data_IF_767389038661
#
_entry.id   IF_767389038661
#
_cell.length_a   1.000
_cell.length_b   1.000
_cell.length_c   1.000
_cell.angle_alpha   90.00
_cell.angle_beta   90.00
_cell.angle_gamma   90.00
#
_symmetry.space_group_name_H-M   'P 1'
#
loop_
_entity.id
_entity.type
_entity.pdbx_description
1 polymer ?
#
# COMPACT_ATOMS: atom_id res chain seq x y z
N UNK A 1 -65.72 -29.57 75.82
CA UNK A 1 -65.59 -28.13 76.22
C UNK A 1 -67.09 -27.71 75.34
N UNK A 2 -68.29 -27.69 75.78
CA UNK A 2 -68.95 -26.56 76.50
C UNK A 2 -68.96 -24.95 75.66
N UNK A 3 -69.68 -24.88 75.35
CA UNK A 3 -71.09 -24.58 75.48
C UNK A 3 -72.04 -23.91 74.33
N UNK A 4 -73.51 -24.52 73.70
CA UNK A 4 -74.04 -23.51 73.00
C UNK A 4 -74.76 -22.44 73.70
N UNK A 5 -76.27 -21.98 73.75
CA UNK A 5 -76.99 -21.80 72.38
C UNK A 5 -78.03 -20.69 71.84
N UNK A 6 -79.16 -20.82 71.16
CA UNK A 6 -80.45 -19.88 70.83
C UNK A 6 -80.66 -19.60 69.46
N UNK A 7 -81.78 -19.90 68.81
CA UNK A 7 -82.82 -19.63 68.79
C UNK A 7 -82.96 -18.05 67.79
N UNK A 8 -83.83 -18.15 66.98
CA UNK A 8 -85.23 -18.57 66.47
C UNK A 8 -85.90 -18.68 65.13
N UNK A 9 -86.70 -19.38 65.11
CA UNK A 9 -87.36 -19.17 63.63
C UNK A 9 -88.41 -17.84 64.07
N UNK A 10 -89.17 -17.30 62.78
CA UNK A 10 -89.97 -16.72 61.84
C UNK A 10 -90.48 -16.74 60.87
N UNK A 11 -91.75 -17.99 60.53
CA UNK A 11 -92.51 -17.63 59.45
C UNK A 11 -92.99 -16.46 59.18
N UNK A 12 -92.46 -15.65 58.26
CA UNK A 12 -93.86 -14.76 57.56
C UNK A 12 -94.22 -15.29 56.02
N UNK A 13 -95.61 -15.70 55.50
CA UNK A 13 -96.16 -15.57 54.32
C UNK A 13 -96.00 -14.57 53.58
N UNK A 14 -96.26 -15.02 52.20
CA UNK A 14 -97.29 -14.15 51.71
C UNK A 14 -96.86 -13.61 50.17
N UNK A 15 -97.58 -14.14 48.85
CA UNK A 15 -97.48 -13.45 47.39
C UNK A 15 -97.17 -14.10 46.50
N UNK A 16 -97.06 -14.56 45.94
CA UNK A 16 -96.25 -15.19 44.36
C UNK A 16 -97.12 -14.10 43.53
N UNK A 17 -96.93 -12.60 43.29
CA UNK A 17 -97.14 -12.10 42.16
C UNK A 17 -96.69 -12.02 41.19
N UNK A 18 -96.99 -12.67 40.24
CA UNK A 18 -96.51 -13.09 38.60
C UNK A 18 -96.53 -11.46 38.45
N UNK A 19 -95.24 -10.66 37.95
CA UNK A 19 -94.85 -9.33 37.66
C UNK A 19 -94.43 -9.94 36.29
N UNK A 20 -94.80 -9.46 34.85
CA UNK A 20 -94.46 -9.83 33.48
C UNK A 20 -93.37 -8.32 33.64
N UNK A 21 -92.05 -8.40 33.55
CA UNK A 21 -91.56 -7.62 33.30
C UNK A 21 -91.26 -7.30 31.90
N UNK A 22 -90.59 -6.65 31.28
CA UNK A 22 -90.94 -5.99 30.34
C UNK A 22 -89.06 -6.73 29.49
N UNK A 23 -88.71 -7.53 28.62
CA UNK A 23 -87.91 -7.62 27.88
C UNK A 23 -86.66 -6.57 27.66
N UNK A 24 -85.57 -6.23 28.32
CA UNK A 24 -84.69 -5.11 27.98
C UNK A 24 -84.09 -5.66 26.51
N UNK A 25 -84.53 -4.80 25.46
CA UNK A 25 -83.88 -5.15 24.18
C UNK A 25 -82.13 -4.79 24.31
N UNK A 26 -81.87 -5.95 24.42
CA UNK A 26 -79.98 -6.32 24.02
C UNK A 26 -79.85 -4.90 23.08
N UNK A 27 -80.09 -4.03 23.16
CA UNK A 27 -78.44 -2.77 22.49
C UNK A 27 -77.56 -3.75 21.91
N UNK A 28 -77.77 -4.35 20.97
CA UNK A 28 -76.22 -4.78 19.94
C UNK A 28 -75.38 -3.16 19.73
N UNK A 29 -74.37 -3.42 20.37
CA UNK A 29 -72.83 -2.41 20.06
C UNK A 29 -73.04 -1.87 18.46
N UNK A 30 -73.41 -1.25 18.55
CA UNK A 30 -73.22 -1.06 16.84
C UNK A 30 -71.40 -1.13 16.21
N UNK A 31 -71.52 -2.20 15.45
CA UNK A 31 -70.67 -2.63 15.50
C UNK A 31 -69.41 -0.81 14.74
N UNK A 32 -68.41 -0.62 15.64
CA UNK A 32 -67.35 0.27 14.97
C UNK A 32 -66.67 0.25 13.39
N UNK A 33 -66.70 1.67 12.87
CA UNK A 33 -66.34 1.75 11.46
C UNK A 33 -65.47 1.19 11.25
N UNK A 34 -64.64 0.25 10.34
CA UNK A 34 -63.50 -0.03 9.87
C UNK A 34 -62.62 1.30 9.48
N UNK A 35 -61.12 1.08 10.19
CA UNK A 35 -60.96 2.43 9.44
C UNK A 35 -59.58 2.12 9.07
N UNK A 36 -59.30 2.93 7.84
CA UNK A 36 -57.98 2.94 7.00
C UNK A 36 -57.03 4.18 7.55
N UNK A 37 -55.92 3.77 8.20
CA UNK A 37 -55.10 4.94 8.32
C UNK A 37 -53.72 4.47 7.16
N UNK A 38 -53.41 5.73 6.50
CA UNK A 38 -52.13 5.71 5.66
C UNK A 38 -51.01 6.95 5.99
N UNK A 39 -49.94 6.97 6.07
CA UNK A 39 -48.80 7.69 6.58
C UNK A 39 -47.75 7.66 5.15
N UNK A 40 -47.70 8.88 4.87
CA UNK A 40 -46.87 8.98 3.97
C UNK A 40 -45.88 10.55 3.52
N UNK A 41 -44.92 10.25 3.40
CA UNK A 41 -43.99 12.07 3.09
C UNK A 41 -43.29 11.61 2.11
N UNK A 42 -42.70 13.57 1.49
CA UNK A 42 -42.00 13.19 0.34
C UNK A 42 -40.33 12.86 0.31
N UNK A 43 -39.80 12.32 -0.11
CA UNK A 43 -38.39 11.88 -0.12
C UNK A 43 -37.38 13.33 0.27
N UNK A 44 -36.32 13.70 1.05
CA UNK A 44 -35.72 14.42 1.13
C UNK A 44 -33.98 14.38 1.76
N UNK A 45 -33.96 15.58 1.59
CA UNK A 45 -31.83 15.34 2.16
C UNK A 45 -31.88 14.59 3.69
N UNK A 46 -30.98 14.18 3.78
CA UNK A 46 -30.84 13.87 5.33
C UNK A 46 -30.52 15.44 5.83
N UNK A 47 -30.86 15.55 6.99
CA UNK A 47 -30.63 16.68 7.65
C UNK A 47 -31.58 18.09 7.13
N UNK A 48 -32.57 17.48 6.07
CA UNK A 48 -33.18 18.57 6.18
C UNK A 48 -34.72 17.94 6.65
N UNK A 49 -36.05 18.94 6.69
CA UNK A 49 -37.49 18.55 7.02
C UNK A 49 -38.17 17.88 6.01
N UNK A 50 -39.18 17.31 5.91
CA UNK A 50 -39.81 16.87 5.45
C UNK A 50 -41.50 16.69 6.65
N UNK A 51 -42.72 16.43 5.56
CA UNK A 51 -43.69 16.45 6.15
C UNK A 51 -44.63 14.96 6.37
N UNK A 52 -44.66 14.42 7.49
CA UNK A 52 -44.95 13.02 7.39
C UNK A 52 -46.44 13.71 7.71
N UNK A 53 -47.52 13.13 6.84
CA UNK A 53 -48.90 13.18 5.86
C UNK A 53 -49.90 11.79 6.66
N UNK A 54 -50.42 12.32 7.81
CA UNK A 54 -51.36 11.23 8.11
C UNK A 54 -52.85 11.53 7.23
N UNK A 55 -53.51 10.47 6.71
CA UNK A 55 -54.96 10.27 6.17
C UNK A 55 -55.50 9.22 7.02
N UNK A 56 -56.58 9.49 8.01
CA UNK A 56 -57.33 8.37 8.49
C UNK A 56 -58.83 8.81 7.76
N UNK A 57 -59.30 7.45 7.78
CA UNK A 57 -60.34 7.58 7.20
C UNK A 57 -61.46 6.46 7.61
N UNK A 58 -62.70 6.60 7.66
CA UNK A 58 -63.39 5.32 7.93
C UNK A 58 -64.21 4.47 7.01
N UNK A 59 -65.06 4.23 7.44
CA UNK A 59 -66.05 3.38 6.49
C UNK A 59 -66.24 3.78 4.93
N UNK A 60 -65.69 3.71 4.00
CA UNK A 60 -66.45 4.33 3.10
C UNK A 60 -65.61 5.38 2.55
N UNK A 61 -64.44 5.53 3.25
CA UNK A 61 -63.72 6.31 2.76
C UNK A 61 -63.87 8.12 3.67
N UNK A 62 -64.60 7.83 4.43
CA UNK A 62 -64.99 9.09 4.87
C UNK A 62 -64.08 9.54 5.74
N UNK A 63 -64.25 11.07 6.02
CA UNK A 63 -63.18 11.76 6.64
C UNK A 63 -63.11 11.50 8.20
N UNK A 64 -62.04 11.00 9.32
CA UNK A 64 -61.97 10.98 10.51
C UNK A 64 -61.64 12.11 11.18
N UNK A 65 -62.19 13.45 11.70
CA UNK A 65 -61.92 14.33 12.11
C UNK A 65 -61.83 14.44 13.48
N UNK A 66 -61.13 15.38 13.68
CA UNK A 66 -60.80 15.32 15.47
C UNK A 66 -59.72 14.14 16.20
N UNK A 67 -59.21 13.13 15.51
CA UNK A 67 -59.13 12.21 15.94
C UNK A 67 -57.38 12.04 16.16
N UNK A 68 -56.57 11.66 17.72
CA UNK A 68 -55.48 11.77 17.85
C UNK A 68 -55.06 10.68 17.64
N UNK A 69 -53.95 10.79 16.62
CA UNK A 69 -52.72 10.02 15.76
C UNK A 69 -51.78 10.14 16.86
N UNK A 70 -50.93 9.10 17.17
CA UNK A 70 -49.69 9.17 17.95
C UNK A 70 -48.55 8.71 16.73
N UNK A 71 -47.34 9.26 16.54
CA UNK A 71 -46.36 9.21 16.03
C UNK A 71 -45.56 8.44 16.52
N UNK A 72 -44.59 7.65 15.92
CA UNK A 72 -43.48 7.58 16.51
C UNK A 72 -42.40 6.99 15.53
N UNK A 73 -41.04 7.24 15.65
CA UNK A 73 -39.72 7.05 15.02
C UNK A 73 -38.63 5.17 15.45
N UNK A 74 -38.69 4.90 14.48
CA UNK A 74 -37.80 3.45 14.88
C UNK A 74 -36.30 3.97 14.88
N UNK A 75 -35.49 3.85 16.16
CA UNK A 75 -34.11 4.32 16.71
C UNK A 75 -33.86 3.14 16.47
N UNK A 76 -32.83 2.55 16.38
CA UNK A 76 -31.68 1.93 16.88
C UNK A 76 -32.76 0.00 17.37
N UNK A 77 -33.89 -0.20 16.38
CA UNK A 77 -34.65 -1.29 16.46
C UNK A 77 -35.95 -0.77 17.38
N UNK A 78 -35.77 -0.02 17.99
CA UNK A 78 -36.93 0.69 19.47
C UNK A 78 -38.04 1.44 18.52
N UNK A 79 -39.19 1.70 19.02
CA UNK A 79 -39.99 2.45 18.51
C UNK A 79 -39.91 4.20 19.67
N UNK A 80 -39.56 4.85 19.44
CA UNK A 80 -39.73 6.06 20.48
C UNK A 80 -41.02 7.32 19.89
N UNK A 81 -41.71 7.90 20.63
CA UNK A 81 -42.48 8.81 20.19
C UNK A 81 -42.09 10.19 19.78
N UNK A 82 -42.54 10.57 18.95
CA UNK A 82 -42.20 11.90 18.40
C UNK A 82 -43.21 12.77 18.12
N UNK A 83 -44.48 12.62 18.46
CA UNK A 83 -45.53 13.53 19.24
C UNK A 83 -46.73 12.99 18.89
N UNK A 84 -48.10 13.88 18.55
CA UNK A 84 -49.26 13.21 18.36
C UNK A 84 -49.75 14.74 17.53
N UNK A 85 -50.37 13.60 16.71
CA UNK A 85 -50.99 15.21 15.67
C UNK A 85 -52.65 14.72 15.36
N UNK A 86 -53.08 16.05 15.35
CA UNK A 86 -55.06 15.60 15.73
C UNK A 86 -55.55 15.84 13.66
N UNK A 87 -56.60 15.22 13.35
CA UNK A 87 -56.85 15.25 12.08
C UNK A 87 -57.57 16.33 11.94
N UNK A 88 -57.93 17.18 10.92
CA UNK A 88 -58.45 17.97 10.75
C UNK A 88 -60.20 17.49 9.84
N UNK A 89 -60.87 18.69 9.49
CA UNK A 89 -62.47 18.14 9.12
C UNK A 89 -62.35 16.99 7.69
N UNK A 90 -61.14 17.29 6.99
CA UNK A 90 -60.76 16.01 6.18
C UNK A 90 -60.27 14.69 6.56
N UNK A 91 -59.84 14.38 7.94
CA UNK A 91 -59.28 13.28 8.36
C UNK A 91 -57.87 13.76 7.84
N UNK A 92 -57.08 14.77 7.53
CA UNK A 92 -56.05 15.28 7.22
C UNK A 92 -54.90 15.83 8.74
N UNK A 93 -53.88 14.86 8.82
CA UNK A 93 -52.68 15.63 10.02
C UNK A 93 -51.32 15.94 9.58
N UNK A 94 -50.54 16.33 9.75
CA UNK A 94 -49.21 16.64 9.28
C UNK A 94 -48.23 16.94 10.93
N UNK A 95 -47.28 16.31 10.50
CA UNK A 95 -45.93 16.57 11.37
C UNK A 95 -44.86 16.72 10.86
N UNK A 96 -44.11 17.99 10.66
CA UNK A 96 -42.76 18.18 10.82
C UNK A 96 -41.51 17.16 11.27
N UNK A 97 -40.67 16.64 10.67
CA UNK A 97 -39.81 16.05 10.98
C UNK A 97 -38.74 15.82 10.36
N UNK A 98 -37.42 15.92 11.26
CA UNK A 98 -35.90 16.42 10.39
C UNK A 98 -35.44 14.84 9.87
N UNK A 99 -35.08 14.36 9.18
CA UNK A 99 -34.54 13.10 8.09
C UNK A 99 -33.33 12.79 8.86
N UNK A 100 -32.67 11.26 9.45
CA UNK A 100 -31.29 11.30 9.91
C UNK A 100 -30.36 10.60 8.65
N UNK A 101 -29.01 10.99 8.92
CA UNK A 101 -28.48 10.16 7.62
C UNK A 101 -28.32 8.91 7.70
N UNK A 102 -28.59 8.19 9.18
CA UNK A 102 -28.67 6.32 8.83
C UNK A 102 -30.54 6.50 8.34
N UNK A 103 -30.17 5.36 7.72
CA UNK A 103 -31.52 5.52 6.80
C UNK A 103 -32.40 3.98 7.34
N UNK A 104 -32.19 3.73 8.67
CA UNK A 104 -32.59 2.99 9.03
C UNK A 104 -34.07 3.47 10.06
N UNK A 105 -33.08 4.85 10.87
CA UNK A 105 -33.98 5.81 11.59
C UNK A 105 -34.82 6.55 10.84
N UNK A 106 -35.30 6.47 9.15
CA UNK A 106 -36.24 7.25 8.71
C UNK A 106 -37.70 6.07 8.93
N UNK A 107 -37.76 5.51 9.62
CA UNK A 107 -39.22 4.24 9.44
C UNK A 107 -39.91 5.34 10.92
N UNK A 108 -40.80 5.55 10.16
CA UNK A 108 -42.28 6.22 11.38
C UNK A 108 -43.55 5.07 11.27
N UNK A 109 -44.30 5.06 12.58
CA UNK A 109 -44.93 4.62 12.58
C UNK A 109 -46.30 5.87 13.61
N UNK A 110 -47.30 5.40 12.86
CA UNK A 110 -48.78 6.24 13.03
C UNK A 110 -49.45 5.22 13.55
N UNK A 111 -50.26 5.26 14.99
CA UNK A 111 -51.03 4.39 15.79
C UNK A 111 -52.33 5.55 15.80
N UNK A 112 -53.37 5.13 15.55
CA UNK A 112 -55.05 5.84 16.25
C UNK A 112 -55.36 4.35 16.98
N UNK A 113 -55.69 5.28 18.16
CA UNK A 113 -55.75 4.15 19.33
C UNK A 113 -57.14 3.36 19.20
N UNK A 114 -58.13 4.05 18.12
CA UNK A 114 -59.70 3.69 18.07
C UNK A 114 -60.54 4.86 19.15
N UNK A 115 -61.56 5.02 18.63
CA UNK A 115 -62.54 5.89 19.65
C UNK A 115 -63.99 4.88 19.73
N UNK A 116 -65.18 5.21 20.64
CA UNK A 116 -66.13 4.79 20.27
C UNK A 116 -67.06 4.39 18.89
N UNK A 117 -66.44 4.95 17.56
CA UNK A 117 -67.23 4.87 16.59
C UNK A 117 -66.31 4.11 15.57
N UNK A 118 -65.31 4.32 15.77
CA UNK A 118 -64.00 3.91 15.12
C UNK A 118 -62.59 3.14 15.54
N UNK A 119 -62.65 1.57 15.06
CA UNK A 119 -61.50 0.58 15.30
C UNK A 119 -60.26 1.58 15.08
N UNK A 120 -59.31 0.79 15.63
CA UNK A 120 -58.03 1.20 15.74
C UNK A 120 -57.43 0.61 14.87
N UNK A 121 -56.54 1.39 14.18
CA UNK A 121 -55.92 1.25 12.57
C UNK A 121 -53.64 1.90 13.28
N UNK A 122 -53.22 1.10 12.86
CA UNK A 122 -51.53 1.22 12.94
C UNK A 122 -51.50 0.94 11.48
N UNK A 123 -49.92 1.73 10.85
CA UNK A 123 -49.67 2.02 9.71
C UNK A 123 -48.06 2.57 10.23
N UNK A 124 -47.00 1.95 9.33
CA UNK A 124 -45.64 2.25 9.07
C UNK A 124 -45.19 2.82 7.67
N UNK A 125 -44.44 3.97 7.47
CA UNK A 125 -43.61 4.33 6.29
C UNK A 125 -42.05 4.19 6.57
N UNK A 126 -41.05 4.06 5.75
CA UNK A 126 -40.27 4.47 5.88
C UNK A 126 -40.15 5.53 4.21
N UNK A 127 -39.39 6.51 4.82
CA UNK A 127 -38.90 7.89 4.09
C UNK A 127 -37.65 7.72 3.33
N UNK A 128 -37.51 7.80 2.55
CA UNK A 128 -36.77 7.98 1.46
C UNK A 128 -35.36 9.01 1.31
N UNK A 129 -33.92 8.65 1.65
CA UNK A 129 -33.34 9.91 1.82
C UNK A 129 -32.69 10.33 -0.13
N UNK A 130 -32.85 11.29 -0.40
CA UNK A 130 -32.20 11.94 -1.55
C UNK A 130 -30.80 11.98 -1.14
N UNK A 131 -30.27 11.89 -2.21
CA UNK A 131 -28.76 11.87 -2.33
C UNK A 131 -28.22 13.17 -2.65
N UNK A 132 -26.81 13.70 -2.11
CA UNK A 132 -26.11 14.54 -2.24
C UNK A 132 -25.08 14.07 -3.19
N UNK A 133 -25.04 15.13 -4.49
CA UNK A 133 -23.55 14.97 -4.62
C UNK A 133 -22.15 15.00 -4.13
N UNK A 134 -21.43 14.20 -4.27
CA UNK A 134 -20.13 14.25 -3.23
C UNK A 134 -18.78 14.47 -4.03
N UNK A 135 -17.31 15.04 -3.37
CA UNK A 135 -16.45 15.16 -3.96
C UNK A 135 -15.76 14.38 -2.95
N UNK A 136 -14.69 13.10 -3.17
CA UNK A 136 -13.56 12.84 -2.32
C UNK A 136 -11.98 13.62 -3.40
N UNK A 137 -11.50 13.18 -2.37
CA UNK A 137 -10.09 14.09 -2.62
C UNK A 137 -8.95 13.13 -2.05
N UNK A 138 -8.06 12.77 -2.73
CA UNK A 138 -6.82 12.55 -2.26
C UNK A 138 -5.36 13.52 -2.23
N UNK A 139 -4.95 13.99 -1.49
CA UNK A 139 -3.71 14.49 -1.08
C UNK A 139 -2.81 14.33 -0.29
N UNK A 140 -1.50 15.01 -0.13
CA UNK A 140 -0.07 14.81 0.00
C UNK A 140 1.29 15.54 -0.34
N UNK A 141 1.86 15.14 -0.09
CA UNK A 141 3.45 15.85 -0.88
C UNK A 141 3.31 15.80 -2.56
N UNK A 142 3.82 16.26 -3.33
CA UNK A 142 3.87 16.03 -4.35
C UNK A 142 5.27 15.25 -4.81
N UNK A 143 6.14 14.65 -3.82
CA UNK A 143 7.68 14.00 -3.81
C UNK A 143 8.10 14.05 -2.27
N UNK A 144 8.73 12.92 -2.60
CA UNK A 144 8.87 12.44 -1.41
C UNK A 144 10.44 11.39 -1.37
N UNK A 145 11.91 11.96 -1.01
CA UNK A 145 12.85 11.29 -0.63
C UNK A 145 12.96 9.87 -0.13
N UNK A 146 13.58 8.76 -1.35
CA UNK A 146 13.73 7.64 -0.92
C UNK A 146 13.50 6.99 0.63
N UNK A 147 12.71 6.09 0.81
CA UNK A 147 12.79 5.82 2.59
C UNK A 147 12.43 7.01 3.93
N UNK A 148 12.00 7.92 3.06
CA UNK A 148 11.30 8.44 4.18
C UNK A 148 9.90 8.20 4.10
N UNK A 149 9.07 8.28 5.44
CA UNK A 149 7.27 8.40 5.22
C UNK A 149 6.96 9.68 4.99
N UNK A 150 5.56 9.27 4.25
CA UNK A 150 4.60 10.67 3.84
C UNK A 150 3.16 10.32 4.33
N UNK A 151 2.59 11.50 4.60
CA UNK A 151 1.15 10.82 4.76
C UNK A 151 0.63 11.33 4.10
N UNK A 152 -0.18 10.44 3.21
CA UNK A 152 -1.57 10.51 2.24
C UNK A 152 -3.03 10.86 3.00
N UNK A 153 -3.48 11.74 2.69
CA UNK A 153 -4.63 12.34 3.14
C UNK A 153 -5.53 12.27 2.20
N UNK A 154 -7.04 11.81 2.74
CA UNK A 154 -8.35 11.61 2.08
C UNK A 154 -9.37 12.65 3.03
N UNK A 155 -9.67 13.73 1.66
CA UNK A 155 -10.98 14.82 2.31
C UNK A 155 -12.17 13.99 1.31
N UNK A 156 -13.54 13.97 1.75
CA UNK A 156 -14.59 13.60 1.58
C UNK A 156 -15.77 14.27 2.17
N UNK A 157 -16.64 15.25 1.11
CA UNK A 157 -17.10 15.96 1.44
C UNK A 157 -18.65 16.51 0.03
N UNK A 158 -19.66 16.68 0.40
CA UNK A 158 -20.88 16.90 -0.48
C UNK A 158 -20.36 18.23 -1.19
N UNK A 159 -21.66 18.48 -1.81
CA UNK A 159 -21.25 19.64 -3.23
C UNK A 159 -21.33 21.06 -2.54
N UNK A 160 -21.97 20.94 -1.03
CA UNK A 160 -21.20 21.94 -0.21
C UNK A 160 -21.01 21.89 0.97
N UNK A 161 -19.61 21.41 0.48
CA UNK A 161 -18.57 21.04 1.38
C UNK A 161 -18.96 20.36 3.03
N UNK A 162 -20.16 20.61 2.97
CA UNK A 162 -20.30 19.21 4.56
C UNK A 162 -19.56 18.36 4.29
N UNK A 163 -18.71 18.06 5.17
CA UNK A 163 -17.70 16.19 5.57
C UNK A 163 -18.81 14.99 5.66
N UNK A 164 -18.24 14.38 5.00
CA UNK A 164 -18.88 12.64 4.61
C UNK A 164 -18.39 11.81 5.62
N UNK A 165 -18.31 11.48 6.59
CA UNK A 165 -17.87 10.38 7.33
C UNK A 165 -18.50 8.88 6.50
N UNK A 166 -18.01 8.04 6.29
CA UNK A 166 -17.88 6.56 5.85
C UNK A 166 -16.97 6.32 4.89
N UNK A 167 -16.97 4.91 4.29
CA UNK A 167 -16.30 4.10 3.76
C UNK A 167 -15.16 5.12 2.12
N UNK A 168 -14.25 4.76 2.20
CA UNK A 168 -13.34 5.15 0.96
C UNK A 168 -12.73 4.07 0.84
N UNK A 169 -12.58 3.51 -0.40
CA UNK A 169 -11.13 2.28 -0.70
C UNK A 169 -9.75 3.44 -1.80
N UNK A 170 -8.69 3.32 -0.57
CA UNK A 170 -7.61 3.48 -1.46
C UNK A 170 -6.80 2.73 -2.11
N UNK A 171 -6.31 3.54 -3.39
CA UNK A 171 -5.62 2.39 -4.41
C UNK A 171 -4.66 3.61 -4.76
N UNK A 172 -3.56 2.55 -4.99
CA UNK A 172 -2.33 3.01 -5.48
C UNK A 172 -1.86 2.30 -7.11
N UNK A 173 -1.14 2.85 -7.80
CA UNK A 173 -0.32 2.45 -8.93
C UNK A 173 1.22 2.71 -9.13
N UNK A 174 1.82 1.97 -9.13
CA UNK A 174 3.63 2.37 -8.80
C UNK A 174 4.20 2.08 -10.50
N UNK A 175 5.38 2.88 -10.89
CA UNK A 175 5.66 3.28 -12.18
C UNK A 175 4.87 2.92 -13.42
N UNK A 176 3.91 3.46 -13.58
CA UNK A 176 3.27 3.07 -14.75
C UNK A 176 1.74 1.79 -14.14
N UNK A 177 2.30 1.25 -13.55
CA UNK A 177 1.44 -0.10 -13.39
C UNK A 177 0.32 -0.22 -12.57
N UNK A 178 -0.09 -1.61 -13.01
CA UNK A 178 -2.19 -1.53 -12.17
C UNK A 178 -2.15 -0.93 -10.73
N UNK A 179 -3.84 -0.70 -10.90
CA UNK A 179 -4.02 -0.33 -9.75
C UNK A 179 -4.54 -1.13 -9.06
N UNK A 180 -3.87 -0.64 -7.60
CA UNK A 180 -4.11 -1.77 -6.62
C UNK A 180 -4.81 -1.15 -5.11
N UNK A 181 -5.58 -1.62 -4.64
CA UNK A 181 -6.15 -1.26 -3.44
C UNK A 181 -5.12 -1.94 -2.66
N UNK A 182 -4.46 -0.14 -2.09
CA UNK A 182 -3.81 -0.08 -0.62
C UNK A 182 -4.42 -0.61 0.66
N UNK A 183 -5.44 0.27 1.07
CA UNK A 183 -6.35 0.29 2.31
C UNK A 183 -7.85 0.47 2.06
N UNK A 184 -8.68 -0.28 2.63
CA UNK A 184 -10.02 0.67 2.93
C UNK A 184 -9.86 1.56 4.11
N UNK A 185 -10.18 3.14 4.08
CA UNK A 185 -10.21 3.69 5.24
C UNK A 185 -11.45 4.27 5.83
N UNK A 186 -12.02 4.91 6.43
CA UNK A 186 -13.16 5.40 7.08
C UNK A 186 -12.74 6.77 7.34
N UNK A 187 -13.36 8.03 6.70
CA UNK A 187 -13.60 9.05 6.97
C UNK A 187 -14.60 9.29 8.19
N UNK A 188 -13.73 9.90 9.26
CA UNK A 188 -14.44 10.90 10.42
C UNK A 188 -15.99 11.75 9.77
N UNK A 189 -15.99 12.09 11.40
CA UNK A 189 -16.89 13.71 11.11
C UNK A 189 -16.68 14.62 10.89
N UNK A 190 -15.04 14.85 10.54
CA UNK A 190 -14.10 16.21 9.98
C UNK A 190 -14.29 15.53 8.80
N UNK A 191 -14.74 14.48 8.19
CA UNK A 191 -14.48 14.38 6.60
C UNK A 191 -13.41 13.72 6.16
N UNK A 192 -12.34 13.39 6.89
CA UNK A 192 -11.24 13.13 6.82
C UNK A 192 -10.38 11.87 7.42
N UNK A 193 -9.49 11.19 6.09
CA UNK A 193 -8.78 9.97 6.82
C UNK A 193 -7.53 10.22 6.10
N UNK A 194 -6.08 9.03 6.72
CA UNK A 194 -4.72 9.60 6.86
C UNK A 194 -4.40 8.12 6.68
N UNK A 195 -3.30 7.79 5.51
CA UNK A 195 -2.25 6.65 6.09
C UNK A 195 -1.04 7.04 5.53
N UNK A 196 -0.07 6.70 6.94
CA UNK A 196 1.60 6.71 6.53
C UNK A 196 1.71 5.86 5.40
N UNK A 197 2.85 6.08 4.51
CA UNK A 197 2.86 5.26 3.42
C UNK A 197 5.44 5.80 3.38
N UNK A 198 5.77 4.72 3.13
CA UNK A 198 7.04 4.96 2.39
C UNK A 198 7.27 4.41 1.07
N UNK A 199 6.95 5.07 0.27
CA UNK A 199 6.99 4.91 -1.11
C UNK A 199 8.66 4.53 -1.44
N UNK A 200 9.14 3.91 -2.23
CA UNK A 200 10.46 3.50 -2.76
C UNK A 200 10.56 3.40 -4.28
N UNK A 201 9.35 3.94 -5.07
CA UNK A 201 9.27 4.16 -6.46
C UNK A 201 8.29 5.10 -6.38
N UNK A 202 7.94 5.94 -7.87
CA UNK A 202 6.80 7.07 -8.16
C UNK A 202 5.60 6.46 -7.74
N UNK A 203 4.85 6.63 -7.08
CA UNK A 203 3.39 6.92 -7.05
C UNK A 203 2.32 7.09 -7.62
N UNK A 204 1.22 6.53 -8.16
CA UNK A 204 -0.15 7.63 -8.27
C UNK A 204 -1.31 6.93 -7.31
N UNK A 205 -2.16 7.65 -7.15
CA UNK A 205 -2.85 7.25 -5.80
C UNK A 205 -4.17 8.35 -6.19
N UNK A 206 -5.42 7.14 -6.10
CA UNK A 206 -6.93 7.51 -5.81
C UNK A 206 -7.75 7.21 -4.73
N UNK A 207 -8.45 7.56 -4.65
CA UNK A 207 -10.01 7.13 -3.65
C UNK A 207 -11.01 7.06 -4.32
N UNK A 208 -11.98 5.70 -4.00
CA UNK A 208 -13.14 5.49 -4.53
C UNK A 208 -14.20 5.53 -2.97
N UNK A 209 -14.80 6.55 -3.19
CA UNK A 209 -15.98 6.98 -2.05
C UNK A 209 -17.03 5.79 -2.05
N UNK A 210 -17.65 5.00 -0.90
CA UNK A 210 -18.68 4.10 -1.29
C UNK A 210 -20.26 4.94 -0.66
N UNK A 211 -20.84 5.15 -2.13
CA UNK A 211 -21.88 5.34 -1.51
C UNK A 211 -23.00 5.03 -0.66
N UNK A 212 -23.29 6.08 -0.10
CA UNK A 212 -24.49 5.70 1.68
C UNK A 212 -25.79 6.55 0.84
N UNK A 213 -26.72 6.18 2.10
CA UNK A 213 -28.18 6.34 1.56
C UNK A 213 -28.19 7.98 1.54
N UNK A 214 -27.66 8.41 2.02
CA UNK A 214 -27.74 10.01 1.86
C UNK A 214 -26.89 11.05 0.82
N UNK A 215 -25.79 10.33 0.05
CA UNK A 215 -24.77 10.85 -0.43
C UNK A 215 -24.20 9.79 -1.30
N UNK A 216 -24.19 10.71 -2.67
CA UNK A 216 -23.61 9.77 -3.72
C UNK A 216 -22.17 9.08 -3.61
N UNK A 217 -21.30 8.27 -4.06
CA UNK A 217 -20.57 7.55 -4.03
C UNK A 217 -19.41 8.54 -5.33
N UNK A 218 -18.16 9.09 -5.21
CA UNK A 218 -17.02 9.87 -6.14
C UNK A 218 -16.15 8.78 -5.86
N UNK A 219 -15.59 8.97 -7.01
CA UNK A 219 -13.87 8.85 -7.29
C UNK A 219 -12.87 10.06 -8.10
N UNK A 220 -11.85 10.28 -6.69
CA UNK A 220 -11.20 11.16 -6.64
C UNK A 220 -10.51 11.10 -8.11
N UNK A 221 -9.49 12.59 -8.17
CA UNK A 221 -8.67 12.62 -9.28
C UNK A 221 -7.23 11.90 -8.86
N UNK A 222 -6.40 12.01 -9.97
CA UNK A 222 -4.84 10.95 -8.84
C UNK A 222 -4.15 11.94 -8.60
N UNK A 223 -3.97 11.47 -7.43
CA UNK A 223 -2.75 12.41 -7.01
C UNK A 223 -1.05 12.01 -7.01
N UNK A 224 -0.29 12.35 -7.46
CA UNK A 224 1.10 11.62 -8.05
C UNK A 224 2.10 12.17 -6.68
N UNK A 225 3.03 10.77 -6.17
CA UNK A 225 4.32 11.35 -5.28
C UNK A 225 5.19 10.65 -6.67
N UNK A 226 6.30 11.57 -5.87
CA UNK A 226 7.39 11.35 -6.94
C UNK A 226 8.28 11.19 -6.06
N UNK A 227 9.04 9.90 -6.40
CA UNK A 227 10.33 9.40 -5.52
C UNK A 227 11.31 9.97 -6.22
N UNK A 228 11.91 10.86 -5.29
CA UNK A 228 13.25 11.18 -5.25
C UNK A 228 14.67 10.41 -4.43
N UNK A 229 16.09 10.03 -5.41
CA UNK A 229 16.79 9.33 -4.51
C UNK A 229 17.14 10.47 -3.74
N UNK A 230 17.64 10.24 -2.50
CA UNK A 230 18.45 10.00 -1.21
C UNK A 230 19.77 10.82 -1.72
N UNK A 231 20.59 9.92 -2.26
CA UNK A 231 21.97 10.31 -2.78
C UNK A 231 22.19 11.38 -4.19
N UNK A 232 23.05 11.41 -4.54
CA UNK A 232 23.47 12.68 -5.37
C UNK A 232 23.88 11.90 -6.86
N UNK A 233 22.43 11.71 -8.25
CA UNK A 233 23.08 10.76 -8.90
C UNK A 233 23.89 11.69 -9.92
N UNK A 234 24.85 10.46 -10.90
CA UNK A 234 25.65 10.60 -11.69
C UNK A 234 25.53 11.22 -13.03
N UNK A 235 25.70 12.38 -13.05
CA UNK A 235 26.04 13.13 -14.62
C UNK A 235 26.85 12.63 -15.22
N UNK A 236 26.63 12.03 -16.55
CA UNK A 236 27.67 11.76 -17.24
C UNK A 236 28.11 12.49 -18.39
N UNK A 237 29.15 12.64 -19.33
CA UNK A 237 29.11 13.41 -20.12
C UNK A 237 27.97 13.26 -21.32
N UNK A 238 27.60 14.51 -21.96
CA UNK A 238 26.52 14.03 -22.54
C UNK A 238 27.12 13.02 -23.96
N UNK A 239 28.10 13.09 -24.88
CA UNK A 239 29.11 12.05 -25.44
C UNK A 239 29.37 10.58 -24.92
N UNK A 240 29.24 10.61 -23.61
CA UNK A 240 29.58 9.15 -22.98
C UNK A 240 29.05 8.21 -23.63
N UNK A 241 29.43 7.09 -24.07
CA UNK A 241 28.20 5.66 -24.45
C UNK A 241 27.59 5.15 -23.44
N UNK A 242 26.50 4.75 -23.75
CA UNK A 242 25.68 3.43 -22.65
C UNK A 242 26.32 2.12 -22.65
N UNK A 243 26.23 1.74 -21.61
CA UNK A 243 26.03 0.09 -21.61
C UNK A 243 25.40 -0.94 -22.70
N UNK A 244 25.68 -1.81 -23.24
CA UNK A 244 25.43 -2.54 -24.49
C UNK A 244 24.40 -3.57 -23.61
N UNK A 245 24.13 -3.55 -22.40
CA UNK A 245 23.28 -4.89 -21.94
C UNK A 245 22.41 -4.46 -20.64
N UNK A 246 21.46 -4.07 -20.75
CA UNK A 246 20.86 -3.99 -19.64
C UNK A 246 20.48 -4.58 -18.59
N UNK A 247 20.28 -4.04 -17.55
CA UNK A 247 19.87 -4.98 -16.47
C UNK A 247 18.54 -4.65 -15.61
N UNK A 248 18.21 -5.94 -14.93
CA UNK A 248 17.14 -5.46 -13.91
C UNK A 248 17.83 -4.33 -12.94
N UNK A 249 16.47 -3.68 -12.47
CA UNK A 249 17.15 -2.65 -11.39
C UNK A 249 17.53 -4.03 -10.05
N UNK A 250 18.39 -3.61 -9.48
CA UNK A 250 18.51 -4.02 -8.23
C UNK A 250 17.77 -4.12 -7.06
N UNK A 251 17.47 -5.16 -5.84
CA UNK A 251 16.60 -4.42 -4.82
C UNK A 251 17.03 -3.27 -4.24
N UNK A 252 16.24 -2.47 -3.16
CA UNK A 252 16.43 -1.70 -2.70
C UNK A 252 17.44 -2.12 -1.83
N UNK A 253 18.01 -0.84 -0.76
CA UNK A 253 18.97 -1.18 0.31
C UNK A 253 17.84 -2.13 1.33
N UNK A 254 18.78 -2.60 2.49
CA UNK A 254 18.50 -2.94 3.63
C UNK A 254 18.53 -3.28 4.43
N UNK A 255 18.38 -2.65 6.00
CA UNK A 255 19.12 -1.96 7.01
C UNK A 255 19.78 -0.46 6.94
N UNK A 256 20.33 -0.22 7.66
CA UNK A 256 21.13 1.04 8.05
C UNK A 256 22.19 0.86 7.02
N UNK A 257 22.82 2.16 6.59
CA UNK A 257 24.25 2.56 6.20
C UNK A 257 24.91 1.02 4.91
N UNK A 258 25.61 0.93 5.10
CA UNK A 258 26.37 -0.35 3.96
C UNK A 258 25.97 -2.16 4.54
N UNK A 259 24.93 -2.11 5.38
CA UNK A 259 24.56 -3.07 6.20
C UNK A 259 25.78 -4.08 5.31
N UNK A 260 26.73 -4.50 5.52
CA UNK A 260 27.77 -5.80 4.74
C UNK A 260 27.71 -6.92 5.82
N UNK A 261 27.33 -7.98 5.27
CA UNK A 261 27.02 -9.26 5.36
C UNK A 261 27.58 -10.25 4.85
N UNK A 262 29.05 -11.03 5.36
CA UNK A 262 29.46 -11.71 4.88
C UNK A 262 29.07 -13.09 5.30
N UNK A 263 28.79 -14.14 4.55
CA UNK A 263 28.37 -15.48 4.48
C UNK A 263 29.56 -16.86 3.95
N UNK A 264 29.30 -17.69 4.43
CA UNK A 264 29.39 -19.23 3.84
C UNK A 264 28.39 -18.99 2.43
N UNK A 265 28.75 -19.55 1.24
CA UNK A 265 27.82 -19.10 -0.29
C UNK A 265 26.86 -20.00 0.29
N UNK A 266 25.50 -20.05 0.24
CA UNK A 266 24.42 -20.61 0.81
C UNK A 266 23.81 -21.57 -0.53
N UNK A 267 23.12 -22.75 0.03
CA UNK A 267 23.09 -23.67 -1.23
C UNK A 267 22.28 -23.42 -2.30
N UNK A 268 21.32 -22.42 -2.15
CA UNK A 268 20.71 -21.88 -3.54
C UNK A 268 21.97 -21.16 -4.38
N UNK A 269 22.58 -20.19 -3.77
CA UNK A 269 23.90 -19.54 -4.75
C UNK A 269 24.35 -20.39 -5.02
N UNK A 270 25.13 -21.20 -4.71
CA UNK A 270 26.04 -22.62 -4.78
C UNK A 270 25.38 -22.92 -6.13
N UNK A 271 24.40 -23.71 -6.24
CA UNK A 271 23.39 -23.85 -6.98
C UNK A 271 23.73 -23.60 -8.46
N UNK A 272 23.26 -22.11 -8.55
CA UNK A 272 23.04 -21.22 -9.21
C UNK A 272 24.83 -20.44 -10.10
N UNK A 273 25.74 -20.69 -9.74
CA UNK A 273 26.86 -20.77 -9.93
C UNK A 273 27.49 -21.77 -10.42
N UNK A 274 27.35 -23.23 -9.88
CA UNK A 274 27.73 -24.39 -10.47
C UNK A 274 28.04 -24.27 -12.23
N UNK A 275 28.82 -24.91 -12.67
CA UNK A 275 28.73 -24.96 -14.61
C UNK A 275 29.00 -23.46 -14.81
N UNK A 276 29.03 -22.31 -13.77
CA UNK A 276 29.06 -20.96 -14.75
C UNK A 276 29.78 -20.40 -14.28
N UNK A 277 29.94 -19.55 -13.61
CA UNK A 277 31.04 -18.96 -12.75
C UNK A 277 32.11 -19.96 -11.60
N UNK A 278 31.59 -20.95 -11.40
CA UNK A 278 32.48 -22.83 -10.63
C UNK A 278 32.22 -23.84 -11.31
N UNK A 279 33.02 -24.61 -11.39
CA UNK A 279 33.18 -25.80 -12.42
C UNK A 279 34.01 -26.53 -11.77
N UNK A 280 33.78 -27.75 -12.17
CA UNK A 280 35.24 -29.02 -12.01
C UNK A 280 36.56 -28.30 -12.57
N UNK A 281 37.39 -28.05 -11.60
CA UNK A 281 39.00 -27.55 -11.85
C UNK A 281 39.20 -26.28 -11.33
N UNK A 282 38.18 -25.55 -10.90
CA UNK A 282 38.77 -24.34 -10.23
C UNK A 282 39.24 -24.32 -9.07
N UNK A 283 40.11 -24.06 -8.81
CA UNK A 283 41.02 -23.53 -7.74
C UNK A 283 40.62 -23.35 -6.49
N UNK A 284 39.16 -23.07 -6.12
CA UNK A 284 38.82 -22.40 -4.94
C UNK A 284 37.39 -23.32 -4.95
N UNK A 285 37.00 -24.37 -3.75
CA UNK A 285 36.05 -25.50 -3.92
C UNK A 285 35.11 -23.89 -2.68
N UNK A 286 33.31 -24.09 -2.63
CA UNK A 286 32.53 -24.02 -1.53
C UNK A 286 33.21 -23.12 -0.61
N UNK A 287 33.98 -24.31 0.49
CA UNK A 287 34.46 -23.91 1.27
C UNK A 287 34.94 -22.61 1.40
N UNK A 288 35.74 -22.25 0.69
CA UNK A 288 37.06 -21.31 0.34
C UNK A 288 36.52 -20.22 0.02
N UNK A 289 34.71 -20.26 -0.39
CA UNK A 289 34.28 -18.81 -0.68
C UNK A 289 33.29 -18.26 -0.11
N UNK A 290 32.45 -16.79 0.09
CA UNK A 290 32.08 -16.32 0.83
C UNK A 290 31.20 -15.61 -0.02
N UNK A 291 29.61 -15.52 0.30
CA UNK A 291 28.89 -14.15 -0.42
C UNK A 291 29.06 -13.24 0.28
N UNK A 292 29.47 -12.41 -0.18
CA UNK A 292 29.66 -11.00 0.46
C UNK A 292 28.07 -10.20 -0.42
N UNK A 293 27.25 -9.47 0.80
CA UNK A 293 26.43 -8.43 0.13
C UNK A 293 26.45 -7.14 0.97
N UNK A 294 26.34 -6.19 0.49
CA UNK A 294 26.37 -4.81 0.62
C UNK A 294 25.55 -3.73 0.14
N UNK A 295 25.14 -2.98 0.56
CA UNK A 295 24.47 -1.69 0.02
C UNK A 295 25.70 -0.78 -0.75
N UNK A 296 25.05 -0.49 -1.76
CA UNK A 296 25.56 0.57 -2.38
C UNK A 296 24.76 1.73 -2.81
N UNK A 297 25.48 3.11 -3.31
CA UNK A 297 25.02 3.36 -4.32
C UNK A 297 24.34 3.95 -5.87
N UNK A 298 23.36 3.47 -6.51
CA UNK A 298 23.85 3.02 -7.66
C UNK A 298 23.79 4.71 -8.43
N UNK A 299 24.03 4.81 -9.97
CA UNK A 299 24.04 5.97 -10.41
C UNK A 299 23.07 6.62 -10.63
N UNK A 300 21.61 6.15 -10.01
CA UNK A 300 20.83 7.15 -9.99
C UNK A 300 20.71 7.51 -8.73
N UNK A 301 21.57 7.60 -7.76
CA UNK A 301 21.27 8.02 -6.76
C UNK A 301 20.71 7.05 -5.81
N UNK A 302 20.57 6.50 -5.88
CA UNK A 302 19.40 5.52 -5.02
C UNK A 302 20.45 4.01 -4.30
N UNK A 303 20.12 4.06 -3.25
CA UNK A 303 21.21 2.78 -2.39
C UNK A 303 20.40 1.29 -2.54
N UNK A 304 21.08 0.39 -3.17
CA UNK A 304 21.05 -0.27 -3.81
C UNK A 304 21.44 -1.86 -2.99
N UNK A 305 20.81 -2.84 -2.95
CA UNK A 305 21.69 -4.42 -2.60
C UNK A 305 22.55 -5.09 -3.57
N UNK A 306 23.31 -5.14 -3.38
CA UNK A 306 24.23 -5.96 -4.72
C UNK A 306 25.05 -7.29 -3.81
N UNK A 307 25.84 -8.06 -4.45
CA UNK A 307 25.97 -9.33 -4.32
C UNK A 307 27.46 -9.52 -4.85
N UNK A 308 28.77 -9.82 -4.08
CA UNK A 308 29.72 -10.57 -5.13
C UNK A 308 30.00 -12.02 -3.64
N UNK A 309 30.54 -12.66 -4.85
CA UNK A 309 31.35 -13.85 -4.43
C UNK A 309 32.54 -13.65 -4.26
N UNK A 310 32.99 -13.99 -3.59
CA UNK A 310 34.52 -13.93 -2.59
C UNK A 310 35.40 -14.99 -2.42
N UNK A 311 36.87 -15.01 -2.28
CA UNK A 311 37.72 -15.66 -1.37
C UNK A 311 37.59 -15.45 0.45
N UNK A 312 37.34 -16.65 0.91
CA UNK A 312 37.12 -16.41 2.36
C UNK A 312 38.30 -15.50 2.96
N UNK A 313 39.62 -15.13 2.50
CA UNK A 313 40.47 -14.36 2.87
C UNK A 313 40.51 -13.00 2.79
N UNK A 314 39.42 -12.25 1.24
CA UNK A 314 39.38 -11.75 0.94
C UNK A 314 37.69 -10.67 1.26
N UNK A 315 36.75 -11.64 1.45
CA UNK A 315 35.57 -11.37 1.27
C UNK A 315 35.28 -10.12 2.53
N UNK A 316 35.94 -9.96 3.69
CA UNK A 316 36.01 -8.96 4.95
C UNK A 316 36.31 -7.95 4.17
N UNK A 317 37.51 -8.09 3.27
CA UNK A 317 38.40 -6.65 2.85
C UNK A 317 37.43 -5.79 1.79
N UNK A 318 36.85 -6.92 1.24
CA UNK A 318 35.69 -6.44 -0.08
C UNK A 318 34.08 -5.85 0.56
N UNK A 319 34.16 -6.58 1.26
CA UNK A 319 33.28 -6.01 1.87
C UNK A 319 33.51 -3.87 2.55
N UNK A 320 34.47 -4.38 3.41
CA UNK A 320 34.92 -2.70 3.70
C UNK A 320 35.00 -1.90 3.19
N UNK A 321 35.20 -2.09 1.67
CA UNK A 321 35.71 -1.15 0.73
C UNK A 321 34.82 -1.06 0.15
N UNK A 322 33.74 -1.80 -0.28
CA UNK A 322 32.20 -1.13 -0.76
C UNK A 322 31.31 -0.32 0.46
N UNK A 323 31.56 -0.45 2.04
CA UNK A 323 31.18 0.05 2.90
C UNK A 323 31.71 1.24 2.77
N UNK A 324 32.89 1.43 2.83
CA UNK A 324 33.78 3.11 2.61
C UNK A 324 33.17 3.29 1.55
N UNK A 325 32.68 3.11 0.57
CA UNK A 325 32.61 3.64 -0.87
C UNK A 325 31.16 4.49 -0.36
N UNK A 326 30.21 3.44 0.42
CA UNK A 326 28.86 3.76 0.69
C UNK A 326 28.61 5.04 1.38
N UNK A 327 29.83 4.82 2.70
CA UNK A 327 29.77 6.11 3.79
C UNK A 327 30.17 7.45 2.76
N UNK A 328 30.96 7.05 1.55
CA UNK A 328 31.75 8.36 0.84
C UNK A 328 30.85 8.65 -0.05
N UNK A 329 29.74 8.14 -0.48
CA UNK A 329 28.83 8.08 -1.74
C UNK A 329 29.35 8.17 -3.01
N UNK A 330 30.45 7.26 -2.87
CA UNK A 330 31.21 7.03 -4.27
C UNK A 330 30.27 5.55 -5.44
N UNK A 331 30.03 6.04 -6.42
CA UNK A 331 28.91 5.43 -7.28
C UNK A 331 29.22 4.01 -7.49
N UNK A 332 28.34 3.05 -7.68
CA UNK A 332 28.52 1.44 -8.38
C UNK A 332 27.38 1.47 -8.87
N UNK A 333 27.96 1.34 -10.44
CA UNK A 333 26.48 1.21 -11.31
C UNK A 333 25.99 -0.37 -10.80
N UNK A 334 26.34 -1.33 -10.86
CA UNK A 334 25.83 -2.68 -10.60
C UNK A 334 26.77 -3.21 -9.85
N UNK A 335 25.75 -4.20 -9.21
CA UNK A 335 26.90 -5.37 -8.54
C UNK A 335 25.93 -6.61 -8.54
N UNK A 336 26.29 -7.31 -9.54
CA UNK A 336 25.53 -8.15 -9.60
C UNK A 336 26.46 -9.77 -9.32
N UNK A 337 26.50 -10.86 -9.13
CA UNK A 337 27.22 -11.85 -9.45
C UNK A 337 27.12 -12.29 -10.60
N UNK A 338 28.39 -12.63 -10.78
CA UNK A 338 28.81 -12.75 -12.53
C UNK A 338 28.08 -14.18 -13.19
N UNK A 339 27.53 -15.18 -12.55
CA UNK A 339 26.67 -16.28 -12.69
C UNK A 339 25.70 -16.03 -13.54
N UNK A 340 24.75 -14.10 -12.77
CA UNK A 340 23.58 -14.12 -13.65
C UNK A 340 23.58 -13.45 -15.12
N UNK A 341 25.12 -13.56 -15.58
CA UNK A 341 25.17 -13.31 -17.15
C UNK A 341 25.01 -14.83 -18.07
N UNK A 342 25.09 -16.01 -17.33
CA UNK A 342 25.24 -17.06 -18.06
C UNK A 342 26.90 -17.49 -18.46
N UNK A 343 27.04 -18.76 -18.64
CA UNK A 343 27.83 -19.51 -19.25
C UNK A 343 28.98 -18.00 -20.47
N UNK A 344 30.19 -17.83 -20.47
CA UNK A 344 30.58 -17.53 -21.44
C UNK A 344 31.46 -18.76 -22.41
N UNK A 345 31.42 -18.87 -23.58
CA UNK A 345 32.07 -19.95 -24.55
C UNK A 345 33.30 -20.07 -24.64
N UNK A 346 33.64 -18.38 -24.98
CA UNK A 346 35.15 -17.34 -25.03
C UNK A 346 35.82 -17.44 -23.51
N UNK A 347 35.17 -17.60 -22.71
CA UNK A 347 35.87 -17.65 -21.22
C UNK A 347 36.00 -18.47 -20.54
N UNK A 348 34.98 -19.77 -21.02
CA UNK A 348 35.20 -20.95 -20.29
C UNK A 348 34.93 -20.82 -18.21
N UNK A 349 33.87 -20.03 -18.24
CA UNK A 349 33.26 -19.62 -17.42
C UNK A 349 32.19 -19.05 -17.30
N UNK A 350 32.10 -18.07 -15.82
CA UNK A 350 30.89 -16.72 -16.24
C UNK A 350 31.10 -15.90 -17.54
N UNK A 351 30.16 -15.22 -17.84
CA UNK A 351 30.23 -14.40 -19.21
C UNK A 351 30.81 -13.10 -19.04
N UNK A 352 32.15 -12.92 -18.64
CA UNK A 352 32.83 -11.56 -18.61
C UNK A 352 32.30 -10.91 -19.52
N UNK A 353 32.41 -11.17 -20.35
CA UNK A 353 32.14 -9.96 -21.47
C UNK A 353 30.74 -9.34 -21.22
N UNK A 354 29.85 -9.91 -20.96
CA UNK A 354 28.36 -9.82 -20.66
C UNK A 354 28.62 -8.56 -19.42
N UNK A 355 28.96 -9.46 -18.59
CA UNK A 355 29.02 -8.34 -17.31
C UNK A 355 29.72 -7.37 -17.51
N UNK A 356 30.88 -7.09 -18.24
CA UNK A 356 31.61 -5.61 -18.48
C UNK A 356 30.32 -5.06 -19.30
N UNK A 357 29.25 -5.29 -20.71
CA UNK A 357 29.07 -4.55 -21.47
C UNK A 357 27.77 -4.22 -20.68
N UNK A 358 27.14 -4.65 -19.56
CA UNK A 358 26.67 -4.50 -18.72
C UNK A 358 27.04 -3.34 -17.54
N UNK A 359 28.42 -2.94 -17.11
CA UNK A 359 28.91 -1.85 -16.23
C UNK A 359 29.08 -2.75 -14.94
N UNK A 360 29.04 -4.55 -15.23
CA UNK A 360 28.71 -4.70 -13.67
C UNK A 360 30.04 -4.80 -12.93
N UNK A 361 29.75 -4.28 -11.39
CA UNK A 361 30.76 -4.85 -10.79
C UNK A 361 30.94 -6.60 -10.06
N UNK A 362 32.38 -6.84 -10.33
CA UNK A 362 32.26 -8.72 -9.68
C UNK A 362 33.43 -8.73 -8.83
N UNK A 363 33.52 -10.27 -8.92
CA UNK A 363 34.44 -10.44 -7.93
C UNK A 363 35.22 -12.12 -8.40
N UNK A 364 34.83 -13.14 -7.93
CA UNK A 364 34.77 -15.09 -8.22
C UNK A 364 34.25 -15.04 -9.79
N UNK A 365 34.79 -15.00 -10.96
CA UNK A 365 34.40 -15.77 -12.05
C UNK A 365 36.05 -16.55 -12.21
N UNK A 366 36.11 -17.94 -11.90
CA UNK A 366 36.35 -18.98 -12.77
C UNK A 366 36.35 -19.33 -13.93
N UNK A 367 37.53 -18.97 -14.43
CA UNK A 367 37.56 -18.37 -16.20
C UNK A 367 39.04 -18.60 -16.65
N UNK A 368 39.11 -18.61 -17.77
CA UNK A 368 40.25 -18.37 -18.61
C UNK A 368 40.02 -16.87 -18.85
N UNK A 369 41.68 -16.21 -18.79
CA UNK A 369 41.69 -14.51 -18.74
C UNK A 369 41.11 -14.00 -20.30
N UNK A 370 40.24 -12.79 -20.15
CA UNK A 370 39.46 -12.34 -21.33
C UNK A 370 40.66 -12.07 -22.78
N UNK A 371 40.29 -12.64 -23.57
CA UNK A 371 41.43 -12.57 -24.90
C UNK A 371 42.30 -13.78 -24.92
N UNK A 372 42.65 -14.79 -23.69
CA UNK A 372 43.16 -15.98 -23.30
C UNK A 372 42.96 -16.97 -23.10
N UNK A 373 42.45 -17.95 -24.08
CA UNK A 373 41.84 -19.13 -23.73
C UNK A 373 43.03 -20.52 -23.30
N UNK A 374 42.84 -20.98 -22.13
CA UNK A 374 43.32 -21.88 -21.29
C UNK A 374 44.25 -21.42 -20.18
N UNK A 375 44.56 -20.03 -19.68
CA UNK A 375 45.44 -19.33 -19.31
C UNK A 375 44.46 -18.57 -17.73
N UNK A 376 44.69 -19.15 -16.66
CA UNK A 376 43.35 -19.11 -16.12
C UNK A 376 43.87 -17.39 -15.11
N UNK A 377 42.22 -16.87 -15.21
CA UNK A 377 42.34 -15.44 -14.37
C UNK A 377 42.86 -15.43 -13.00
N UNK A 378 42.96 -14.25 -12.69
CA UNK A 378 43.34 -14.32 -11.15
C UNK A 378 41.71 -13.63 -10.61
N UNK A 379 40.71 -13.54 -11.30
CA UNK A 379 39.45 -13.98 -10.38
C UNK A 379 39.24 -15.19 -10.26
N UNK A 380 39.47 -16.13 -10.97
CA UNK A 380 39.70 -17.80 -10.46
C UNK A 380 39.98 -17.83 -8.94
N UNK A 381 40.62 -17.44 -8.33
CA UNK A 381 41.20 -17.56 -7.07
C UNK A 381 40.04 -16.74 -6.12
N UNK A 382 39.31 -15.66 -6.51
CA UNK A 382 37.97 -15.17 -5.93
C UNK A 382 39.03 -13.67 -4.98
N UNK A 383 40.13 -13.34 -5.10
CA UNK A 383 40.83 -12.50 -4.99
C UNK A 383 40.78 -11.34 -5.60
N UNK A 384 40.39 -10.91 -7.01
CA UNK A 384 39.85 -9.93 -7.65
C UNK A 384 39.02 -9.76 -7.87
N UNK A 385 38.83 -8.38 -7.95
CA UNK A 385 37.31 -7.51 -8.37
C UNK A 385 37.50 -6.38 -9.07
N UNK A 386 36.44 -6.61 -10.31
CA UNK A 386 36.16 -5.04 -10.86
C UNK A 386 35.29 -4.78 -10.99
N UNK A 387 35.54 -3.59 -11.09
CA UNK A 387 34.53 -2.15 -10.64
C UNK A 387 33.94 -1.55 -11.66
N UNK A 388 33.02 -1.10 -11.83
CA UNK A 388 32.30 -0.26 -13.24
C UNK A 388 33.09 -0.40 -14.50
N UNK A 389 32.47 -1.64 -14.66
CA UNK A 389 33.70 -2.09 -16.02
C UNK A 389 33.25 -1.25 -16.95
N UNK A 390 32.18 -0.54 -17.68
CA UNK A 390 31.78 0.14 -18.47
C UNK A 390 32.96 1.41 -18.38
N UNK A 391 32.95 1.95 -17.65
CA UNK A 391 33.42 3.63 -17.24
C UNK A 391 35.28 2.76 -17.00
N UNK A 392 35.42 1.76 -16.92
CA UNK A 392 36.53 1.05 -16.36
C UNK A 392 36.71 0.46 -17.42
N UNK A 393 37.28 0.48 -18.28
CA UNK A 393 38.04 -0.48 -19.86
C UNK A 393 39.02 -1.18 -19.97
N UNK A 394 39.36 -2.47 -20.03
CA UNK A 394 40.32 -3.44 -20.36
C UNK A 394 40.61 -3.25 -21.72
N UNK A 395 42.29 -3.51 -21.92
CA UNK A 395 43.34 -3.31 -22.84
C UNK A 395 43.08 -4.93 -23.22
N UNK A 396 43.02 -5.19 -23.81
CA UNK A 396 43.39 -6.84 -24.68
C UNK A 396 44.09 -6.67 -26.20
N UNK A 397 44.76 -7.79 -26.55
CA UNK A 397 45.31 -7.47 -27.77
C UNK A 397 44.31 -7.53 -28.85
N UNK A 398 43.15 -7.89 -28.83
CA UNK A 398 41.94 -7.83 -29.47
C UNK A 398 41.09 -6.68 -29.34
N UNK A 399 41.39 -5.56 -28.67
CA UNK A 399 41.07 -4.19 -28.68
C UNK A 399 40.63 -4.10 -27.27
N UNK A 400 39.92 -2.71 -26.58
CA UNK A 400 39.46 -2.57 -25.83
C UNK A 400 38.15 -2.67 -25.49
N UNK A 401 37.86 -3.36 -24.34
CA UNK A 401 36.38 -4.11 -23.88
C UNK A 401 35.88 -3.07 -22.57
N UNK A 402 34.55 -3.01 -22.34
CA UNK A 402 33.52 -3.28 -23.06
C UNK A 402 33.46 -2.38 -24.55
N UNK A 403 34.41 -1.31 -24.25
CA UNK A 403 34.05 -0.02 -25.57
C UNK A 403 35.84 0.73 -25.00
N UNK A 404 36.15 1.45 -26.24
CA UNK A 404 36.77 2.28 -26.72
C UNK A 404 36.84 3.56 -25.47
N UNK A 405 35.91 4.29 -25.57
CA UNK A 405 35.82 5.10 -25.29
C UNK A 405 36.05 6.31 -23.70
N UNK A 406 35.92 6.00 -22.93
CA UNK A 406 35.88 5.42 -21.61
C UNK A 406 37.76 5.45 -21.39
N UNK A 407 38.42 4.72 -22.33
CA UNK A 407 40.14 4.90 -22.16
C UNK A 407 40.56 6.06 -22.03
N UNK A 408 40.29 6.99 -22.86
CA UNK A 408 40.85 8.37 -23.04
C UNK A 408 39.93 9.29 -21.93
N UNK A 409 39.00 9.01 -21.57
CA UNK A 409 37.83 9.88 -20.55
C UNK A 409 38.17 9.35 -19.05
N UNK A 410 38.34 11.07 -18.23
CA UNK A 410 37.91 10.48 -16.81
C UNK A 410 36.74 10.80 -16.49
N UNK A 411 35.96 10.93 -15.08
CA UNK A 411 35.22 10.82 -14.39
C UNK A 411 35.50 10.82 -13.04
N UNK A 412 35.20 12.40 -12.26
CA UNK A 412 35.84 11.84 -10.73
C UNK A 412 35.19 11.31 -9.51
N UNK A 413 34.33 10.76 -10.06
CA UNK A 413 33.28 9.98 -9.53
C UNK A 413 32.87 8.28 -10.06
N UNK A 414 33.21 8.08 -10.84
CA UNK A 414 33.14 6.75 -11.79
C UNK A 414 34.09 6.48 -12.83
N UNK A 415 34.60 6.82 -13.10
CA UNK A 415 36.45 6.48 -14.47
C UNK A 415 37.19 7.63 -13.69
N UNK A 416 38.58 6.34 -13.48
CA UNK A 416 39.75 6.71 -13.14
C UNK A 416 40.58 6.53 -14.06
N UNK A 417 41.53 7.41 -14.09
CA UNK A 417 42.80 7.34 -14.86
C UNK A 417 44.14 7.56 -14.00
N UNK A 418 43.99 7.40 -12.88
CA UNK A 418 44.59 8.06 -11.82
C UNK A 418 45.22 7.24 -10.98
N UNK A 419 46.19 6.56 -9.62
CA UNK A 419 45.92 6.42 -8.69
C UNK A 419 45.38 7.25 -7.59
N UNK A 420 45.64 8.60 -8.05
CA UNK A 420 44.60 9.73 -6.62
C UNK A 420 43.36 9.56 -7.22
N UNK A 421 42.85 9.11 -8.14
CA UNK A 421 41.16 8.84 -8.05
C UNK A 421 40.61 8.48 -6.65
N UNK A 422 39.83 9.04 -5.79
CA UNK A 422 39.18 8.88 -4.65
C UNK A 422 38.88 7.29 -4.80
N UNK A 423 38.27 6.42 -6.04
CA UNK A 423 38.28 5.15 -5.75
C UNK A 423 39.61 4.40 -5.66
N UNK A 424 40.13 4.76 -6.29
CA UNK A 424 41.62 3.56 -6.45
C UNK A 424 42.42 3.84 -5.09
N UNK A 425 42.39 5.13 -4.68
CA UNK A 425 42.90 5.73 -3.17
C UNK A 425 42.50 4.99 -2.28
N UNK A 426 41.30 4.55 -2.03
CA UNK A 426 40.46 3.77 -0.88
C UNK A 426 40.86 2.45 -1.04
N UNK A 427 40.90 1.71 -2.43
CA UNK A 427 40.98 0.48 -2.49
C UNK A 427 42.40 -0.43 -2.09
N UNK A 428 43.69 0.88 -2.31
CA UNK A 428 44.43 1.17 -2.00
C UNK A 428 44.35 0.79 -0.30
N UNK A 429 43.68 1.65 0.51
CA UNK A 429 43.82 1.76 1.74
C UNK A 429 43.03 0.75 2.22
N UNK A 430 42.17 0.01 1.46
CA UNK A 430 41.49 -1.61 1.98
C UNK A 430 42.13 -2.80 1.66
N UNK A 431 43.34 -2.50 1.12
CA UNK A 431 44.55 -3.72 0.91
C UNK A 431 44.27 -3.91 -0.45
N UNK A 432 44.36 -3.33 -1.58
CA UNK A 432 43.79 -3.95 -2.75
C UNK A 432 44.82 -2.99 -3.92
N UNK A 433 45.13 -3.80 -5.20
CA UNK A 433 46.17 -3.29 -5.77
C UNK A 433 45.58 -3.03 -6.65
N UNK A 434 45.63 -1.83 -7.41
CA UNK A 434 45.43 -1.21 -8.64
C UNK A 434 46.47 -2.26 -9.96
N UNK A 435 46.58 -3.40 -10.46
CA UNK A 435 47.06 -4.23 -10.38
C UNK A 435 48.03 -3.95 -12.09
N UNK A 436 46.98 -3.69 -13.51
CA UNK A 436 47.18 -3.21 -14.46
C UNK A 436 46.74 -1.90 -14.84
N UNK A 437 46.73 -0.96 -13.56
CA UNK A 437 46.66 0.67 -13.79
C UNK A 437 45.64 0.39 -15.32
N UNK A 438 46.39 2.23 -16.28
CA UNK A 438 45.50 1.83 -17.17
C UNK A 438 45.39 0.87 -18.14
N UNK A 439 46.50 -0.17 -18.33
CA UNK A 439 45.80 -1.75 -19.34
C UNK A 439 44.73 -2.42 -19.07
N UNK A 440 44.30 -2.49 -17.55
CA UNK A 440 43.32 -3.18 -16.70
C UNK A 440 42.66 -2.27 -15.40
N UNK A 441 41.75 -1.16 -16.39
CA UNK A 441 41.12 -0.13 -15.62
C UNK A 441 40.32 -0.52 -14.32
N UNK A 442 39.65 -1.91 -14.62
CA UNK A 442 38.43 -1.95 -13.79
C UNK A 442 39.22 -2.83 -12.74
N UNK A 443 40.77 -2.99 -13.08
CA UNK A 443 40.92 -4.66 -11.86
C UNK A 443 41.69 -4.32 -10.98
N UNK A 444 41.13 -5.13 -9.86
CA UNK A 444 42.10 -4.78 -8.20
C UNK A 444 42.41 -5.96 -8.08
N UNK A 445 43.29 -6.60 -7.10
CA UNK A 445 43.76 -7.55 -6.54
C UNK A 445 43.70 -7.32 -5.00
N UNK A 446 43.41 -8.15 -4.06
CA UNK A 446 43.38 -8.09 -3.13
C UNK A 446 44.42 -8.70 -2.30
N UNK A 447 45.74 -8.14 -2.19
CA UNK A 447 47.11 -8.32 -1.80
C UNK A 447 47.37 -8.00 0.24
N UNK A 448 46.08 -7.77 0.81
CA UNK A 448 46.46 -7.75 2.50
C UNK A 448 46.76 -6.76 2.77
N UNK A 449 46.56 -6.27 4.22
CA UNK A 449 46.62 -4.76 4.59
C UNK A 449 47.83 -4.56 4.85
N UNK A 450 49.08 -5.39 5.00
CA UNK A 450 50.29 -5.22 5.48
C UNK A 450 51.20 -5.34 4.66
N UNK A 451 50.79 -4.91 3.02
CA UNK A 451 51.78 -4.95 1.85
C UNK A 451 52.48 -3.29 2.01
N UNK A 452 53.53 -2.81 2.17
CA UNK A 452 53.91 -1.64 1.68
C UNK A 452 54.60 -2.10 0.45
N UNK A 453 54.14 -1.01 -0.65
CA UNK A 453 54.60 -1.60 -1.88
C UNK A 453 55.18 -2.51 -2.25
N UNK A 454 54.54 -3.90 -2.41
CA UNK A 454 56.12 -4.49 -2.82
C UNK A 454 55.61 -4.57 -4.21
N UNK A 455 56.50 -4.05 -5.34
CA UNK A 455 56.73 -4.23 -6.48
C UNK A 455 55.78 -4.02 -7.38
N UNK A 456 55.49 -2.91 -8.14
CA UNK A 456 54.00 -2.58 -8.87
C UNK A 456 55.08 -3.81 -10.05
N UNK A 457 53.58 -4.73 -10.95
CA UNK A 457 54.14 -5.56 -11.68
C UNK A 457 54.09 -4.31 -12.90
N UNK A 458 55.14 -4.60 -13.53
CA UNK A 458 55.75 -3.94 -14.57
C UNK A 458 53.78 -3.30 -15.27
N UNK A 459 53.82 -1.80 -15.61
CA UNK A 459 52.67 -1.67 -16.19
C UNK A 459 52.96 -2.59 -17.54
N UNK A 460 51.16 -2.88 -17.95
CA UNK A 460 51.21 -3.09 -19.18
C UNK A 460 50.70 -1.91 -20.60
N UNK A 461 52.20 -1.42 -20.86
CA UNK A 461 51.93 -0.15 -21.46
C UNK A 461 50.84 -0.61 -22.81
N UNK A 462 50.26 -1.94 -22.95
CA UNK A 462 50.18 -2.06 -24.83
C UNK A 462 48.85 -2.98 -24.29
N UNK A 463 48.72 -4.21 -23.85
CA UNK A 463 48.16 -5.35 -23.78
C UNK A 463 47.87 -6.12 -22.15
N UNK A 464 47.21 -6.27 -21.51
CA UNK A 464 47.54 -7.14 -20.42
C UNK A 464 46.80 -8.91 -20.45
N UNK A 465 47.07 -9.18 -21.78
CA UNK A 465 46.48 -10.60 -21.97
C UNK A 465 48.07 -10.95 -22.30
#
# INVERSE_FOLDING_TARGET
MRLGPAAAAALLSLAVALGVAPTADAVVPARAATTELSLQADPAYADNDTTLRVQLAGDGGQPVAGAQVTLERRTSQVWAPIGSVTTDENGRAGQVVTLSRAAGDNVFRATFAGDETHEPATRQARVDLKRRASRVVVGGPGSVVDGRSVVVRVRWRTGHDKPVAGTVKLFRSLAGGPWKKVRTLTTGDDGRARIEVKPRQDSRWRARAVRRAWVEGDRSRVHRIDNLPPGTPVRLPKAAPRPRKNLPLQPRAVGAGANVVVTPVPGRVWRQMTGISWHRGCPVGRAGLRLVRVNYWDYAGYPRRGELVANSGAARAMGAVFAEMYRRELPVRSMFRVDRFGWGKRTRGGDDYASMAAGNTSAFNCRDVTGRPGVRSPHSYGRSLDVNTWENPYRSARGTVPNRWWQGHSHPRVAWRSRSHPVVALMARHGFRWTYGLGDTQHFDYVGSRARAAVAPRACDRYCD
#
